data_IF_817552683451
#
_entry.id   IF_817552683451
#
_cell.length_a   1.000
_cell.length_b   1.000
_cell.length_c   1.000
_cell.angle_alpha   90.00
_cell.angle_beta   90.00
_cell.angle_gamma   90.00
#
_symmetry.space_group_name_H-M   'P 1'
#
loop_
_entity.id
_entity.type
_entity.pdbx_description
1 polymer ?
#
# COMPACT_ATOMS: atom_id res chain seq x y z
N UNK A 1 8.86 -3.44 -3.77
CA UNK A 1 9.58 -2.92 -4.90
C UNK A 1 11.50 -3.56 -4.62
N UNK A 2 12.00 -3.66 -3.43
CA UNK A 2 13.30 -4.13 -3.92
C UNK A 2 13.41 -5.65 -4.67
N UNK A 3 12.40 -6.49 -4.40
CA UNK A 3 12.37 -7.53 -5.06
C UNK A 3 12.59 -7.64 -6.77
N UNK A 4 11.23 -6.86 -6.78
CA UNK A 4 11.44 -6.75 -8.51
C UNK A 4 12.39 -6.09 -8.81
N UNK A 5 12.97 -5.13 -8.42
CA UNK A 5 14.49 -4.84 -8.92
C UNK A 5 15.58 -5.78 -9.04
N UNK A 6 15.55 -6.83 -7.90
CA UNK A 6 16.79 -7.87 -7.74
C UNK A 6 16.38 -8.43 -8.98
N UNK A 7 15.16 -9.01 -9.23
CA UNK A 7 14.54 -9.88 -10.64
C UNK A 7 14.66 -9.47 -12.00
N UNK A 8 15.39 -8.08 -11.88
CA UNK A 8 15.52 -7.79 -13.48
C UNK A 8 14.53 -7.39 -14.18
N UNK A 9 13.27 -7.69 -13.64
CA UNK A 9 12.36 -7.27 -14.42
C UNK A 9 11.93 -5.55 -14.70
N UNK A 10 12.50 -4.58 -14.65
CA UNK A 10 12.01 -3.51 -14.40
C UNK A 10 12.59 -3.13 -16.13
N UNK A 11 13.23 -3.38 -17.02
CA UNK A 11 13.17 -2.91 -18.48
C UNK A 11 12.49 -4.16 -18.96
N UNK A 12 12.07 -4.96 -18.57
CA UNK A 12 10.81 -6.03 -19.10
C UNK A 12 9.83 -5.26 -18.69
N UNK A 13 9.79 -5.11 -17.75
CA UNK A 13 8.46 -4.13 -17.69
C UNK A 13 7.77 -3.32 -18.21
N UNK A 14 8.64 -2.90 -18.15
CA UNK A 14 8.05 -1.42 -19.41
C UNK A 14 8.26 -1.88 -20.65
N UNK A 15 8.73 -3.23 -21.48
CA UNK A 15 8.72 -2.71 -23.03
C UNK A 15 7.56 -4.00 -23.24
N UNK A 16 7.05 -5.00 -22.17
CA UNK A 16 6.01 -6.13 -22.29
C UNK A 16 4.86 -5.76 -21.67
N UNK A 17 3.95 -4.96 -22.20
CA UNK A 17 2.71 -4.44 -22.26
C UNK A 17 1.89 -5.88 -21.11
N UNK A 18 1.65 -7.07 -21.31
CA UNK A 18 1.60 -8.43 -20.74
C UNK A 18 1.85 -8.57 -19.46
N UNK A 19 3.64 -8.70 -19.53
CA UNK A 19 3.99 -9.07 -18.52
C UNK A 19 3.89 -7.62 -17.09
N UNK A 20 3.83 -6.15 -17.57
CA UNK A 20 3.09 -5.35 -16.97
C UNK A 20 1.92 -5.33 -16.96
N UNK A 21 1.19 -5.59 -17.18
CA UNK A 21 -0.21 -5.85 -16.48
C UNK A 21 -0.38 -6.58 -15.60
N UNK A 22 0.44 -8.05 -15.64
CA UNK A 22 0.53 -9.04 -14.62
C UNK A 22 1.13 -9.09 -13.67
N UNK A 23 1.83 -7.92 -13.52
CA UNK A 23 3.27 -7.71 -12.45
C UNK A 23 1.82 -6.69 -11.40
N UNK A 24 1.57 -6.12 -12.25
CA UNK A 24 0.51 -4.57 -11.34
C UNK A 24 -0.72 -5.55 -10.71
N UNK A 25 -0.99 -6.34 -11.40
CA UNK A 25 -2.13 -6.86 -10.73
C UNK A 25 -1.37 -8.22 -9.40
N UNK A 26 -0.46 -8.56 -9.70
CA UNK A 26 0.01 -9.09 -8.14
C UNK A 26 0.46 -7.96 -7.44
N UNK A 27 0.65 -6.87 -7.70
CA UNK A 27 0.47 -5.66 -6.36
C UNK A 27 -0.54 -5.13 -6.27
N UNK A 28 -1.42 -5.69 -6.97
CA UNK A 28 -2.75 -5.06 -6.57
C UNK A 28 -3.46 -5.95 -5.70
N UNK A 29 -2.84 -7.48 -5.23
CA UNK A 29 -3.65 -8.05 -4.21
C UNK A 29 -3.92 -7.92 -2.96
N UNK A 30 -2.79 -6.65 -2.08
CA UNK A 30 -3.57 -6.23 -0.82
C UNK A 30 -4.73 -5.53 -0.98
N UNK A 31 -5.31 -5.36 -1.86
CA UNK A 31 -6.79 -4.72 -2.35
C UNK A 31 -7.95 -5.25 -2.41
N UNK A 32 -7.87 -6.31 -2.06
CA UNK A 32 -8.70 -7.90 -1.96
C UNK A 32 -8.83 -8.21 -0.51
N UNK A 33 -10.07 -8.11 -0.36
CA UNK A 33 -10.36 -8.89 1.01
C UNK A 33 -9.32 -10.46 1.45
N UNK A 34 -8.93 -10.71 2.55
CA UNK A 34 -7.77 -11.55 3.00
C UNK A 34 -8.34 -13.10 2.23
N UNK A 35 -9.51 -13.25 2.31
CA UNK A 35 -10.29 -14.50 1.87
C UNK A 35 -10.18 -14.62 0.60
N UNK A 36 -9.79 -13.98 -0.40
CA UNK A 36 -10.02 -14.29 -1.85
C UNK A 36 -8.73 -13.83 -2.33
N UNK A 37 -7.97 -13.56 -1.44
CA UNK A 37 -5.94 -12.92 -2.01
C UNK A 37 -5.86 -14.65 -2.31
N UNK A 38 -5.78 -15.25 -2.08
CA UNK A 38 -5.51 -17.03 -2.16
C UNK A 38 -5.73 -17.08 -3.32
N UNK A 39 -7.27 -17.20 -3.63
CA UNK A 39 -7.64 -17.76 -4.68
C UNK A 39 -7.64 -17.00 -6.12
N UNK A 40 -7.51 -15.64 -5.87
CA UNK A 40 -6.92 -14.93 -6.97
C UNK A 40 -5.21 -14.56 -6.82
N UNK A 41 -4.53 -15.15 -6.36
CA UNK A 41 -3.47 -15.22 -6.47
C UNK A 41 -3.01 -16.74 -7.41
N UNK A 42 -3.74 -17.56 -7.11
CA UNK A 42 -3.74 -18.74 -7.88
C UNK A 42 -4.21 -18.85 -9.27
N UNK A 43 -4.97 -17.89 -9.47
CA UNK A 43 -5.62 -18.01 -11.22
C UNK A 43 -4.57 -17.07 -11.84
N UNK A 44 -4.02 -16.08 -11.03
CA UNK A 44 -2.56 -15.60 -11.77
C UNK A 44 -1.12 -16.03 -11.70
N UNK A 45 -1.51 -17.21 -10.96
CA UNK A 45 0.15 -18.23 -11.54
C UNK A 45 0.02 -18.83 -12.18
N UNK A 46 1.19 -18.37 -12.94
CA UNK A 46 2.04 -19.21 -14.10
C UNK A 46 0.71 -18.52 -15.46
N UNK A 47 0.58 -18.01 -15.04
CA UNK A 47 -0.27 -17.22 -16.36
C UNK A 47 0.65 -15.82 -17.79
N UNK A 48 1.81 -15.90 -16.88
CA UNK A 48 2.81 -15.58 -18.00
C UNK A 48 4.14 -16.73 -18.17
N UNK A 49 4.77 -17.30 -18.74
CA UNK A 49 5.85 -18.11 -18.93
C UNK A 49 7.40 -17.39 -19.26
N UNK A 50 7.72 -17.16 -17.69
CA UNK A 50 8.82 -16.33 -17.81
C UNK A 50 9.22 -16.34 -16.32
N UNK A 51 10.36 -17.04 -16.42
CA UNK A 51 11.32 -17.50 -15.38
C UNK A 51 11.25 -16.35 -14.33
N UNK A 52 12.10 -15.19 -14.55
CA UNK A 52 11.53 -14.15 -13.40
C UNK A 52 10.68 -14.17 -12.70
N UNK A 53 9.16 -14.27 -13.58
CA UNK A 53 7.69 -13.79 -12.86
C UNK A 53 7.30 -15.45 -12.12
N UNK A 54 8.00 -16.54 -12.46
CA UNK A 54 7.83 -17.38 -11.55
C UNK A 54 8.34 -17.29 -10.12
N UNK A 55 9.81 -16.53 -10.11
CA UNK A 55 11.11 -16.50 -9.48
C UNK A 55 9.51 -15.14 -8.37
N UNK A 56 9.10 -14.33 -8.72
CA UNK A 56 8.34 -13.37 -8.11
C UNK A 56 7.10 -14.27 -7.42
N UNK A 57 6.59 -14.77 -8.11
CA UNK A 57 5.55 -15.40 -7.80
C UNK A 57 5.85 -16.67 -6.54
N UNK A 58 6.67 -17.08 -6.74
CA UNK A 58 7.35 -18.20 -5.35
C UNK A 58 7.47 -17.45 -4.39
N UNK A 59 8.99 -15.94 -4.35
CA UNK A 59 8.54 -15.20 -3.76
C UNK A 59 7.36 -14.87 -2.73
N UNK A 60 6.54 -14.50 -3.52
CA UNK A 60 4.99 -14.35 -2.89
C UNK A 60 4.14 -15.10 -2.33
N UNK A 61 4.22 -15.94 -2.89
CA UNK A 61 3.76 -17.41 -1.96
C UNK A 61 4.31 -17.36 -0.68
N UNK A 62 5.68 -18.03 -0.84
CA UNK A 62 6.30 -18.48 0.34
C UNK A 62 6.82 -17.18 1.40
N UNK A 63 6.38 -15.97 1.02
CA UNK A 63 6.54 -14.81 1.85
C UNK A 63 5.82 -14.01 2.21
N UNK A 64 4.96 -14.12 1.86
CA UNK A 64 3.54 -13.10 2.18
C UNK A 64 1.89 -14.17 2.01
N UNK A 65 2.02 -15.46 1.16
CA UNK A 65 0.56 -16.18 1.49
C UNK A 65 0.88 -17.55 2.44
N UNK A 66 2.06 -17.84 2.46
CA UNK A 66 2.50 -19.06 3.79
C UNK A 66 3.17 -18.47 4.60
N UNK A 67 3.67 -17.21 4.81
CA UNK A 67 4.44 -16.53 5.70
C UNK A 67 3.67 -17.59 7.61
N UNK A 68 4.44 -17.68 8.15
CA UNK A 68 4.31 -18.14 9.95
C UNK A 68 4.48 -16.80 10.63
N UNK A 69 5.01 -15.63 10.16
CA UNK A 69 4.91 -14.33 10.48
C UNK A 69 3.92 -13.27 10.15
N UNK A 70 3.23 -13.33 9.45
CA UNK A 70 2.58 -12.58 8.41
C UNK A 70 1.18 -13.39 8.10
N UNK A 71 0.02 -13.15 8.45
CA UNK A 71 -1.28 -13.49 8.21
C UNK A 71 -1.98 -13.06 6.92
N UNK A 72 -2.46 -13.15 6.11
CA UNK A 72 -2.80 -12.87 5.01
C UNK A 72 -3.82 -11.28 4.96
N UNK A 73 -4.82 -11.05 6.65
CA UNK A 73 -5.18 -10.43 7.06
C UNK A 73 -4.35 -8.92 7.55
N UNK A 74 -3.49 -9.34 7.80
CA UNK A 74 -2.22 -8.31 8.08
C UNK A 74 -1.80 -7.59 7.39
N UNK A 75 -1.76 -7.65 6.04
CA UNK A 75 -1.42 -7.08 4.85
C UNK A 75 -2.15 -6.81 4.06
N UNK A 76 -3.79 -7.23 3.96
CA UNK A 76 -4.99 -6.96 3.30
C UNK A 76 -5.22 -5.91 3.67
N UNK A 77 -5.22 -4.45 3.00
CA UNK A 77 -5.65 -3.08 3.01
C UNK A 77 -7.53 -2.92 2.78
N UNK A 78 -7.85 -3.87 2.62
CA UNK A 78 -9.62 -3.93 2.20
C UNK A 78 -10.13 -3.24 3.27
N UNK A 79 -10.70 -2.23 2.39
CA UNK A 79 -11.81 -1.64 3.30
C UNK A 79 -10.86 -0.58 4.28
N UNK A 80 -9.55 -0.94 4.83
CA UNK A 80 -8.81 -0.17 5.27
C UNK A 80 -8.34 1.59 5.14
N UNK A 81 -9.15 2.22 6.15
CA UNK A 81 -9.04 3.78 5.94
C UNK A 81 -7.36 4.36 5.54
N UNK A 82 -6.42 3.58 5.82
CA UNK A 82 -4.57 4.20 5.95
C UNK A 82 -3.74 2.73 5.64
N UNK A 83 -3.53 2.79 4.35
CA UNK A 83 -2.78 1.69 3.90
C UNK A 83 -1.24 1.93 3.53
N UNK A 84 -1.08 2.84 4.25
CA UNK A 84 0.70 3.03 3.75
C UNK A 84 0.90 4.06 5.22
N UNK A 85 2.34 3.87 5.77
CA UNK A 85 2.90 4.27 6.70
C UNK A 85 3.33 5.96 6.33
N UNK A 86 3.15 6.60 5.23
CA UNK A 86 3.47 7.88 4.57
C UNK A 86 3.09 8.70 5.99
N UNK A 87 1.68 8.66 6.41
CA UNK A 87 2.01 9.71 7.95
C UNK A 87 2.99 9.73 8.72
N UNK A 88 3.13 8.21 9.05
CA UNK A 88 4.57 7.72 10.12
C UNK A 88 5.54 8.75 9.36
N UNK A 89 6.37 8.42 7.86
CA UNK A 89 7.11 8.73 7.72
C UNK A 89 7.39 10.42 7.59
N UNK A 90 5.75 10.95 7.16
CA UNK A 90 6.11 12.63 7.34
C UNK A 90 6.35 13.20 8.99
N UNK A 91 5.93 12.10 9.63
CA UNK A 91 6.36 12.57 11.03
C UNK A 91 7.37 12.50 11.47
N UNK A 92 8.16 11.22 11.46
CA UNK A 92 9.50 11.30 11.20
C UNK A 92 10.05 12.03 10.90
N UNK A 93 9.98 12.16 9.58
CA UNK A 93 10.45 13.50 8.79
C UNK A 93 10.66 15.22 9.60
N UNK A 94 9.44 15.13 10.27
CA UNK A 94 9.61 16.69 10.99
C UNK A 94 9.89 16.64 12.36
N UNK A 95 9.67 15.69 13.04
CA UNK A 95 10.65 15.29 14.06
C UNK A 95 12.04 15.67 14.01
N UNK A 96 12.60 14.69 12.45
CA UNK A 96 14.05 14.94 12.60
C UNK A 96 14.60 16.51 11.95
N UNK A 97 13.55 17.19 11.44
CA UNK A 97 13.70 18.54 11.29
C UNK A 97 13.92 19.03 12.38
N UNK A 98 13.14 19.44 13.30
CA UNK A 98 13.05 19.62 14.89
C UNK A 98 13.85 19.38 15.07
N UNK A 99 14.63 18.08 15.39
CA UNK A 99 15.63 17.68 16.12
C UNK A 99 16.81 18.53 15.83
N UNK A 100 17.29 18.78 14.22
CA UNK A 100 18.33 19.51 14.40
C UNK A 100 19.53 18.97 13.99
N UNK A 101 19.50 18.01 14.49
CA UNK A 101 21.02 17.03 14.87
C UNK A 101 20.80 15.54 14.86
N UNK A 102 21.15 14.59 14.42
CA UNK A 102 21.54 13.36 14.54
C UNK A 102 21.24 12.26 15.99
N UNK A 103 21.96 12.93 17.09
CA UNK A 103 21.69 12.49 18.15
C UNK A 103 21.19 13.84 19.23
N UNK A 104 19.94 13.66 19.42
CA UNK A 104 19.45 14.38 20.59
C UNK A 104 19.34 13.75 21.61
N UNK A 105 20.25 14.33 23.27
CA UNK A 105 19.81 14.10 24.48
C UNK A 105 18.56 13.81 24.97
N UNK A 106 18.41 12.69 25.72
CA UNK A 106 17.33 11.99 25.83
C UNK A 106 16.16 13.34 26.83
N UNK A 107 16.85 14.02 27.37
CA UNK A 107 15.56 15.24 28.07
C UNK A 107 15.31 16.46 26.52
N UNK A 108 15.78 16.20 25.84
CA UNK A 108 15.51 17.13 24.49
C UNK A 108 14.73 16.52 23.59
N UNK A 109 14.65 15.16 23.79
CA UNK A 109 13.79 14.12 22.63
C UNK A 109 12.66 13.86 23.54
N UNK A 110 12.42 14.16 24.58
CA UNK A 110 11.12 13.89 25.48
C UNK A 110 10.40 15.21 25.39
N UNK A 111 11.02 16.37 25.86
CA UNK A 111 10.73 17.90 25.42
C UNK A 111 9.91 18.29 23.77
N UNK A 112 10.40 17.39 23.05
CA UNK A 112 10.30 17.22 21.64
C UNK A 112 9.07 16.56 21.38
N UNK A 113 9.26 15.70 21.71
CA UNK A 113 7.73 14.72 22.14
C UNK A 113 6.62 15.13 22.96
N UNK A 114 6.70 15.98 23.73
CA UNK A 114 5.77 16.37 24.46
C UNK A 114 5.09 17.71 23.76
N UNK A 115 5.67 18.54 23.19
CA UNK A 115 5.60 19.49 21.98
C UNK A 115 4.78 18.64 20.85
N UNK A 116 4.87 17.52 20.02
CA UNK A 116 4.42 16.81 19.16
C UNK A 116 3.06 16.77 19.79
N UNK A 117 3.10 15.80 21.34
CA UNK A 117 1.71 15.55 21.88
C UNK A 117 0.71 16.38 21.75
N UNK A 118 1.11 17.67 22.02
CA UNK A 118 0.15 18.79 22.31
C UNK A 118 -0.59 19.31 20.76
N UNK A 119 0.82 19.24 19.83
CA UNK A 119 0.13 19.22 18.77
C UNK A 119 -1.04 18.55 18.21
N UNK A 120 -0.92 17.42 18.34
CA UNK A 120 -1.82 16.10 17.67
C UNK A 120 -2.83 16.58 18.79
N UNK A 121 -3.36 16.74 19.98
CA UNK A 121 -3.99 16.39 21.10
C UNK A 121 -4.92 17.95 20.16
N UNK A 122 -4.42 19.21 19.90
CA UNK A 122 -4.81 19.99 19.38
C UNK A 122 -5.50 20.23 17.87
N UNK A 123 -4.88 19.38 17.00
CA UNK A 123 -5.11 18.58 15.23
C UNK A 123 -6.81 17.69 15.77
N UNK A 124 -6.15 16.96 16.55
CA UNK A 124 -7.92 16.22 16.50
C UNK A 124 -8.59 16.53 17.34
N UNK A 125 -8.82 17.70 18.24
CA UNK A 125 -9.81 18.24 18.66
C UNK A 125 -10.33 19.95 17.52
N UNK A 126 -9.41 19.97 16.77
CA UNK A 126 -9.78 20.93 15.67
C UNK A 126 -10.43 20.13 14.60
N UNK A 127 -10.19 18.97 14.06
CA UNK A 127 -10.55 17.82 13.41
C UNK A 127 -12.25 17.63 14.09
N UNK A 128 -12.61 17.19 14.99
CA UNK A 128 -13.71 16.92 15.85
C UNK A 128 -14.76 17.65 15.46
N UNK A 129 -14.13 19.25 15.37
CA UNK A 129 -14.89 20.58 15.52
C UNK A 129 -15.01 20.34 13.76
N UNK A 130 -14.49 19.93 13.09
CA UNK A 130 -14.89 20.20 11.55
C UNK A 130 -14.12 21.67 11.09
N UNK A 131 -13.04 21.51 12.17
CA UNK A 131 -12.37 23.16 11.87
C UNK A 131 -11.37 23.05 10.59
N UNK A 132 -10.94 21.79 10.88
CA UNK A 132 -10.12 21.39 10.00
C UNK A 132 -10.36 20.37 9.33
N UNK A 133 -10.21 20.82 7.57
CA UNK A 133 -10.51 19.74 6.91
C UNK A 133 -9.06 18.43 6.75
N UNK A 134 -9.08 17.08 6.93
CA UNK A 134 -8.23 16.40 6.87
C UNK A 134 -7.26 16.39 5.64
N UNK A 135 -6.04 17.02 5.46
CA UNK A 135 -5.54 16.86 3.68
C UNK A 135 -5.41 15.53 3.67
N UNK A 136 -6.65 14.50 3.24
CA UNK A 136 -5.69 13.52 2.36
C UNK A 136 -6.91 13.56 0.49
N UNK A 137 -5.51 12.85 -0.19
CA UNK A 137 -5.81 12.97 -1.49
C UNK A 137 -7.11 12.31 -2.05
N UNK A 138 -8.32 13.13 -1.80
CA UNK A 138 -9.62 13.31 -2.10
C UNK A 138 -9.84 12.12 -3.27
N UNK A 139 -9.13 12.37 -4.23
CA UNK A 139 -9.44 11.96 -5.85
C UNK A 139 -9.07 10.17 -5.38
N UNK A 140 -8.14 9.55 -4.67
CA UNK A 140 -7.52 8.47 -4.78
C UNK A 140 -8.47 7.46 -4.00
N UNK A 141 -8.43 8.12 -2.60
CA UNK A 141 -9.49 8.05 -1.56
C UNK A 141 -10.88 7.57 -2.06
N UNK A 142 -11.74 8.29 -2.94
CA UNK A 142 -12.73 8.22 -3.15
C UNK A 142 -12.92 7.43 -4.17
N UNK A 143 -11.92 6.94 -5.26
CA UNK A 143 -11.90 5.91 -6.19
C UNK A 143 -11.86 4.64 -5.69
N UNK A 144 -10.67 4.12 -4.68
CA UNK A 144 -10.99 3.57 -4.06
C UNK A 144 -11.51 2.53 -3.78
N UNK A 145 -12.55 3.75 -2.46
CA UNK A 145 -13.98 3.52 -1.79
C UNK A 145 -15.21 2.92 -2.69
N UNK A 146 -15.26 3.17 -3.82
CA UNK A 146 -16.38 3.29 -4.61
C UNK A 146 -15.91 1.97 -5.79
N UNK A 147 -14.68 1.77 -5.40
CA UNK A 147 -14.40 0.63 -5.99
C UNK A 147 -14.87 -0.98 -4.91
N UNK A 148 -14.68 -0.41 -4.09
CA UNK A 148 -15.02 -1.55 -2.64
C UNK A 148 -16.27 -1.60 -2.25
N UNK A 149 -17.05 -0.62 -2.46
CA UNK A 149 -18.25 -0.31 -2.01
C UNK A 149 -19.11 -1.07 -3.38
N UNK A 150 -18.86 -0.66 -4.58
CA UNK A 150 -19.25 -2.08 -5.63
C UNK A 150 -19.01 -3.34 -5.50
N UNK A 151 -17.82 -3.57 -4.99
CA UNK A 151 -17.23 -5.48 -4.75
C UNK A 151 -18.27 -5.91 -3.53
N UNK A 152 -18.85 -5.02 -2.57
CA UNK A 152 -19.65 -6.24 -1.56
C UNK A 152 -20.78 -5.49 -1.91
N UNK A 153 -20.69 -4.84 -2.37
CA UNK A 153 -22.51 -4.74 -3.24
C UNK A 153 -22.78 -6.31 -4.27
N UNK A 154 -21.44 -6.29 -5.00
CA UNK A 154 -20.97 -7.79 -5.54
C UNK A 154 -21.66 -6.92 -7.20
N UNK A 155 -21.93 -5.95 -7.80
CA UNK A 155 -21.24 -5.86 -8.43
C UNK A 155 -20.08 -5.78 -9.67
N UNK A 156 -19.13 -6.23 -8.74
CA UNK A 156 -17.65 -6.39 -9.60
C UNK A 156 -17.52 -7.77 -8.97
N UNK A 157 -16.59 -8.29 -9.79
CA UNK A 157 -16.02 -9.55 -9.62
C UNK A 157 -14.88 -9.34 -9.26
N UNK A 158 -13.74 -10.40 -8.28
CA UNK A 158 -12.45 -10.13 -7.96
C UNK A 158 -11.32 -9.85 -9.18
N UNK A 159 -11.81 -10.86 -10.41
CA UNK A 159 -11.12 -10.44 -11.77
C UNK A 159 -10.97 -8.78 -12.36
N UNK A 160 -12.13 -8.35 -11.96
CA UNK A 160 -12.55 -6.74 -12.25
C UNK A 160 -12.22 -6.09 -11.48
N UNK A 161 -12.44 -5.94 -9.96
CA UNK A 161 -11.84 -5.32 -8.87
C UNK A 161 -9.99 -5.65 -8.85
N UNK A 162 -9.55 -6.23 -8.98
CA UNK A 162 -8.42 -6.51 -9.36
C UNK A 162 -7.51 -6.10 -10.52
N UNK A 163 -8.11 -6.19 -11.09
CA UNK A 163 -7.86 -5.09 -12.72
C UNK A 163 -7.82 -3.56 -12.41
N UNK A 164 -9.01 -3.25 -12.12
CA UNK A 164 -9.19 -1.89 -11.73
C UNK A 164 -8.19 -1.20 -10.34
N UNK A 165 -7.99 -2.00 -9.62
CA UNK A 165 -7.08 -1.67 -8.60
C UNK A 165 -5.09 -1.86 -9.43
N UNK A 166 -5.44 -2.57 -10.32
CA UNK A 166 -4.36 -2.96 -10.86
C UNK A 166 -3.52 -1.23 -11.25
N UNK A 167 -4.56 -0.33 -12.11
CA UNK A 167 -4.48 0.85 -12.25
C UNK A 167 -3.67 1.96 -11.73
N UNK A 168 -3.89 1.69 -10.23
CA UNK A 168 -3.10 2.73 -9.63
C UNK A 168 -2.06 2.55 -9.20
N UNK A 169 -1.23 1.34 -9.83
CA UNK A 169 -0.10 1.38 -10.07
C UNK A 169 0.95 1.49 -11.62
N UNK A 170 -0.21 2.10 -12.40
CA UNK A 170 0.12 2.99 -13.91
C UNK A 170 1.07 4.41 -13.48
N UNK A 171 2.66 4.24 -14.34
CA UNK A 171 2.93 5.57 -14.59
C UNK A 171 2.35 6.81 -14.45
N UNK A 172 2.43 7.57 -14.13
CA UNK A 172 1.99 8.87 -14.52
C UNK A 172 2.62 9.39 -15.84
N UNK A 173 2.25 9.41 -16.29
CA UNK A 173 2.07 9.85 -17.90
C UNK A 173 3.10 11.36 -17.63
N UNK A 174 4.57 11.70 -18.19
CA UNK A 174 4.86 12.80 -17.66
C UNK A 174 4.81 13.72 -18.75
#
# INVERSE_FOLDING_TARGET
MKVFLSAGLQISYYQRQSLYRHVRKLLALPFLPAEHIGAAFTELRGVIDDERVHQLESYIQATWLTSPTWSVDEWSVFMKPVRTNNDCEGWHRRLNVQARRGMLPLYMLVGLLHEEARVVQLTAMLVSDKRLKRYQCKAYTSVQSKLWDDYVLGRRTTSSLLRACSRFYEPVAQ
#
